data_IF_519646286094
#
_entry.id   IF_519646286094
#
_cell.length_a   1.000
_cell.length_b   1.000
_cell.length_c   1.000
_cell.angle_alpha   90.00
_cell.angle_beta   90.00
_cell.angle_gamma   90.00
#
_symmetry.space_group_name_H-M   'P 1'
#
loop_
_entity.id
_entity.type
_entity.pdbx_description
1 polymer ?
#
# COMPACT_ATOMS: atom_id res chain seq x y z
N UNK A 1 -7.23 58.64 -31.88
CA UNK A 1 -7.56 57.75 -30.39
C UNK A 1 -6.43 57.37 -29.78
N UNK A 2 -6.46 57.75 -28.69
CA UNK A 2 -5.15 57.08 -27.99
C UNK A 2 -5.98 55.84 -27.52
N UNK A 3 -5.21 54.78 -27.54
CA UNK A 3 -5.40 53.67 -26.97
C UNK A 3 -5.06 53.41 -25.53
N UNK A 4 -6.38 53.16 -24.98
CA UNK A 4 -6.03 53.36 -23.15
C UNK A 4 -5.48 51.89 -22.17
N UNK A 5 -4.92 51.19 -23.88
CA UNK A 5 -4.40 50.07 -23.44
C UNK A 5 -2.88 49.67 -23.41
N UNK A 6 -2.56 51.08 -23.32
CA UNK A 6 -1.13 51.18 -23.95
C UNK A 6 -0.25 51.19 -22.89
N UNK A 7 -0.50 50.72 -21.86
CA UNK A 7 0.13 50.73 -20.70
C UNK A 7 1.15 48.93 -20.38
N UNK A 8 0.44 48.24 -21.18
CA UNK A 8 0.13 47.19 -21.90
C UNK A 8 0.89 46.99 -23.14
N UNK A 9 2.20 46.26 -23.40
CA UNK A 9 2.62 46.90 -24.85
C UNK A 9 1.59 45.34 -25.68
N UNK A 10 1.63 45.66 -26.95
CA UNK A 10 1.24 44.81 -27.94
C UNK A 10 0.88 42.98 -27.39
N UNK A 11 0.30 43.16 -27.32
CA UNK A 11 -0.43 41.37 -27.17
C UNK A 11 -0.20 40.73 -28.31
N UNK A 12 1.36 39.93 -28.29
CA UNK A 12 1.72 39.09 -29.70
C UNK A 12 1.51 37.85 -29.39
N UNK A 13 1.99 36.96 -28.14
CA UNK A 13 2.01 35.59 -28.10
C UNK A 13 1.41 34.88 -26.44
N UNK A 14 0.74 34.33 -26.35
CA UNK A 14 1.11 33.49 -25.03
C UNK A 14 2.25 33.53 -24.42
N UNK A 15 2.72 33.56 -23.39
CA UNK A 15 4.66 33.34 -23.19
C UNK A 15 4.56 31.93 -22.63
N UNK A 16 5.85 31.64 -22.85
CA UNK A 16 6.23 29.99 -22.75
C UNK A 16 6.67 29.90 -21.29
N UNK A 17 6.37 28.92 -20.74
CA UNK A 17 7.15 29.13 -19.56
C UNK A 17 8.77 29.49 -19.14
N UNK A 18 9.40 30.05 -20.37
CA UNK A 18 10.71 30.10 -20.40
C UNK A 18 10.63 31.68 -20.93
N UNK A 19 9.46 32.30 -21.39
CA UNK A 19 9.72 34.06 -22.00
C UNK A 19 8.30 34.86 -21.20
N UNK A 20 8.36 34.43 -20.08
CA UNK A 20 7.45 35.56 -19.57
C UNK A 20 8.06 36.47 -19.03
N UNK A 21 8.28 38.04 -19.89
CA UNK A 21 8.96 38.95 -19.49
C UNK A 21 8.18 40.15 -19.30
N UNK A 22 6.68 40.23 -19.35
CA UNK A 22 5.70 41.69 -19.63
C UNK A 22 4.84 41.55 -18.78
N UNK A 23 4.08 42.58 -18.54
CA UNK A 23 2.75 43.21 -17.52
C UNK A 23 1.97 42.76 -18.48
N UNK A 24 1.33 41.64 -17.97
CA UNK A 24 -0.04 41.15 -18.53
C UNK A 24 -1.35 41.73 -18.02
N UNK A 25 -2.62 41.86 -18.77
CA UNK A 25 -3.85 42.20 -18.34
C UNK A 25 -4.32 41.39 -17.58
N UNK A 26 -5.36 41.70 -15.80
CA UNK A 26 -6.35 40.72 -16.16
C UNK A 26 -6.68 39.74 -16.64
N UNK A 27 -7.34 39.75 -18.13
CA UNK A 27 -7.41 38.51 -19.03
C UNK A 27 -6.65 38.18 -19.69
N UNK A 28 -5.35 38.39 -19.55
CA UNK A 28 -4.36 37.69 -20.09
C UNK A 28 -3.54 36.98 -19.14
N UNK A 29 -3.37 37.28 -18.03
CA UNK A 29 -2.80 36.34 -16.24
C UNK A 29 -4.07 35.39 -15.98
N UNK A 30 -5.23 35.73 -17.07
CA UNK A 30 -6.26 34.55 -15.94
C UNK A 30 -6.02 33.36 -17.75
N UNK A 31 -5.95 33.86 -18.94
CA UNK A 31 -5.68 32.92 -19.89
C UNK A 31 -4.18 32.03 -19.78
N UNK A 32 -3.34 32.65 -19.23
CA UNK A 32 -1.84 32.50 -18.42
C UNK A 32 -2.07 31.44 -17.29
N UNK A 33 -3.12 31.71 -16.45
CA UNK A 33 -3.26 30.78 -15.57
C UNK A 33 -3.70 28.82 -16.12
N UNK A 34 -3.99 29.23 -17.60
CA UNK A 34 -5.02 28.27 -18.74
C UNK A 34 -3.80 27.55 -19.02
N UNK A 35 -2.44 27.73 -19.19
CA UNK A 35 -1.41 27.21 -19.54
C UNK A 35 -1.18 26.11 -19.84
N UNK A 36 -1.08 25.29 -21.10
CA UNK A 36 -1.19 23.92 -20.90
C UNK A 36 -0.12 23.15 -20.93
N UNK A 37 1.39 24.26 -20.87
CA UNK A 37 3.02 23.56 -20.47
C UNK A 37 2.97 23.56 -19.07
N UNK A 38 2.13 24.40 -17.79
CA UNK A 38 2.69 24.84 -16.40
C UNK A 38 2.41 23.02 -15.52
N UNK A 39 3.34 22.44 -15.18
CA UNK A 39 2.96 21.31 -14.16
C UNK A 39 2.14 21.88 -13.00
N UNK A 40 1.41 20.76 -13.30
CA UNK A 40 -0.29 20.87 -12.01
C UNK A 40 0.16 19.53 -11.09
N UNK A 41 -0.50 19.67 -9.88
CA UNK A 41 -0.38 18.65 -8.86
C UNK A 41 -1.40 17.40 -9.07
N UNK A 42 -0.80 16.49 -9.04
CA UNK A 42 -1.57 14.91 -8.62
C UNK A 42 -1.18 14.52 -7.63
N UNK A 43 -2.27 13.98 -6.73
CA UNK A 43 -2.62 13.62 -5.86
C UNK A 43 -2.23 12.21 -5.73
N UNK A 44 -2.11 11.25 -4.63
CA UNK A 44 -1.55 9.80 -4.99
C UNK A 44 -1.69 9.22 -3.83
N UNK A 45 -2.20 8.08 -3.70
CA UNK A 45 -2.27 7.13 -2.45
C UNK A 45 -1.79 5.48 -3.38
N UNK A 46 -0.56 5.01 -2.95
CA UNK A 46 0.30 3.92 -3.23
C UNK A 46 0.61 3.06 -2.44
N UNK A 47 0.43 1.48 -3.25
CA UNK A 47 -0.22 0.83 -2.18
C UNK A 47 0.39 -0.65 -2.86
N UNK A 48 1.38 -1.43 -2.69
CA UNK A 48 2.37 -2.36 -2.66
C UNK A 48 1.25 -3.74 -2.59
N UNK A 49 1.51 -4.88 -3.26
CA UNK A 49 1.22 -6.56 -3.07
C UNK A 49 1.46 -6.50 -0.89
N UNK A 50 0.51 -7.37 -0.61
CA UNK A 50 0.54 -8.04 0.67
C UNK A 50 1.48 -9.13 0.85
N UNK A 51 1.95 -9.61 1.38
CA UNK A 51 2.88 -10.77 1.47
C UNK A 51 1.93 -11.94 1.83
N UNK A 52 2.09 -13.35 1.94
CA UNK A 52 1.15 -14.48 2.29
C UNK A 52 1.47 -14.95 3.86
N UNK A 53 0.70 -15.28 4.11
CA UNK A 53 0.94 -16.12 5.05
C UNK A 53 1.93 -17.57 5.31
N UNK A 54 2.34 -17.64 6.65
CA UNK A 54 3.56 -19.01 6.50
C UNK A 54 2.76 -19.95 6.14
N UNK A 55 3.22 -20.92 5.98
CA UNK A 55 2.47 -22.61 6.29
C UNK A 55 3.85 -23.44 5.76
N UNK A 56 3.54 -25.01 6.21
CA UNK A 56 2.39 -25.47 6.98
C UNK A 56 1.54 -25.31 8.23
N UNK A 57 2.92 -25.05 8.89
CA UNK A 57 2.87 -25.59 10.79
C UNK A 57 3.02 -24.04 11.19
N UNK A 58 2.01 -23.91 11.84
CA UNK A 58 2.14 -22.59 13.20
C UNK A 58 2.78 -21.40 13.01
N UNK A 59 2.27 -21.26 11.85
CA UNK A 59 2.14 -19.95 10.62
C UNK A 59 2.32 -18.53 10.95
N UNK A 60 2.93 -17.77 10.92
CA UNK A 60 2.88 -16.42 11.14
C UNK A 60 2.12 -15.28 10.00
N UNK A 61 1.44 -14.68 10.54
CA UNK A 61 0.57 -13.96 9.25
C UNK A 61 1.60 -12.95 8.46
N UNK A 62 1.04 -12.94 6.99
CA UNK A 62 1.97 -11.91 6.16
C UNK A 62 1.80 -10.52 6.21
N UNK A 63 2.61 -9.81 5.65
CA UNK A 63 2.81 -7.81 6.60
C UNK A 63 2.04 -7.48 5.24
N UNK A 64 1.94 -6.35 5.66
CA UNK A 64 0.57 -5.96 4.44
C UNK A 64 1.55 -5.24 3.24
N UNK A 65 1.04 -4.60 1.94
CA UNK A 65 2.55 -3.78 1.66
C UNK A 65 2.56 -2.42 1.79
N UNK A 66 3.47 -1.97 1.77
CA UNK A 66 3.62 -0.78 1.87
C UNK A 66 2.71 0.23 1.47
N UNK A 67 2.59 1.03 2.58
CA UNK A 67 1.39 2.14 2.02
C UNK A 67 1.69 3.77 2.50
N UNK A 68 1.86 4.50 1.41
CA UNK A 68 2.43 5.62 0.85
C UNK A 68 1.09 6.97 0.61
N UNK A 69 1.47 7.85 1.08
CA UNK A 69 0.10 8.97 0.33
C UNK A 69 0.29 9.94 0.29
N UNK A 70 0.08 10.65 -0.53
CA UNK A 70 0.12 11.91 -1.05
C UNK A 70 -1.07 13.22 -1.29
N UNK A 71 -2.19 12.58 -0.49
CA UNK A 71 -3.81 13.32 0.03
C UNK A 71 -3.52 13.87 0.99
N UNK A 72 -4.19 15.03 1.11
CA UNK A 72 -5.12 15.63 2.22
C UNK A 72 -4.25 16.12 3.32
N UNK A 73 -2.46 15.69 3.55
CA UNK A 73 -2.06 15.84 4.50
C UNK A 73 -2.15 14.11 5.48
N UNK A 74 -2.65 13.70 4.74
CA UNK A 74 -3.06 12.18 5.47
C UNK A 74 -1.43 11.26 5.32
N UNK A 75 -1.47 10.73 6.60
CA UNK A 75 0.36 10.09 6.59
C UNK A 75 -0.20 8.98 6.16
N UNK A 76 1.10 8.61 5.71
CA UNK A 76 1.66 7.26 5.24
C UNK A 76 1.64 6.53 6.35
N UNK A 77 2.11 5.13 5.73
CA UNK A 77 1.97 4.15 6.67
C UNK A 77 3.33 4.16 7.75
N UNK A 78 3.26 3.22 8.78
CA UNK A 78 4.36 3.00 9.66
C UNK A 78 4.45 4.60 10.60
N UNK A 79 3.71 5.49 10.65
CA UNK A 79 3.49 6.92 11.02
C UNK A 79 4.39 8.04 10.43
N UNK A 80 4.75 7.71 8.90
CA UNK A 80 5.26 8.36 7.81
C UNK A 80 4.43 9.89 7.81
N UNK A 81 4.74 10.85 7.79
CA UNK A 81 4.01 12.22 6.88
C UNK A 81 3.30 12.21 5.70
N UNK A 82 2.89 12.94 5.27
CA UNK A 82 2.12 12.95 3.88
C UNK A 82 3.29 13.02 3.03
N UNK A 83 3.39 13.06 1.98
CA UNK A 83 4.25 12.65 1.15
C UNK A 83 3.72 14.03 0.55
N UNK A 84 5.02 14.62 -0.99
CA UNK A 84 4.62 15.39 -1.86
C UNK A 84 3.69 15.36 -3.07
N UNK A 85 2.78 15.78 -3.69
CA UNK A 85 1.96 15.20 -5.12
C UNK A 85 3.19 15.31 -5.93
N UNK A 86 2.65 14.78 -7.29
CA UNK A 86 3.27 14.72 -8.45
C UNK A 86 3.14 15.49 -8.92
N UNK A 87 4.15 16.68 -9.54
CA UNK A 87 3.92 17.35 -10.68
C UNK A 87 4.74 17.13 -11.65
N UNK A 88 3.91 17.27 -12.34
CA UNK A 88 3.60 17.12 -14.13
C UNK A 88 3.06 17.77 -15.08
N UNK A 89 4.09 18.07 -16.11
CA UNK A 89 3.67 19.06 -17.45
C UNK A 89 2.33 18.23 -18.30
N UNK A 90 1.54 18.56 -18.92
CA UNK A 90 0.85 18.25 -19.70
C UNK A 90 1.08 17.19 -20.59
N UNK A 91 0.97 16.36 -20.97
CA UNK A 91 1.26 15.08 -22.40
C UNK A 91 2.42 14.48 -21.76
N UNK A 92 2.49 13.96 -20.20
CA UNK A 92 3.21 13.42 -19.90
C UNK A 92 2.63 12.30 -19.90
N UNK A 93 2.84 10.65 -20.24
CA UNK A 93 2.35 9.46 -19.98
C UNK A 93 2.97 9.05 -18.47
N UNK A 94 2.24 8.96 -17.41
CA UNK A 94 2.26 8.16 -16.50
C UNK A 94 1.98 6.86 -16.23
N UNK A 95 2.80 5.92 -15.53
CA UNK A 95 2.93 4.45 -15.74
C UNK A 95 2.20 4.20 -14.51
N UNK A 96 1.43 3.35 -13.82
CA UNK A 96 1.03 2.67 -12.55
C UNK A 96 1.11 1.32 -12.86
N UNK A 97 2.39 0.79 -12.07
CA UNK A 97 2.45 -0.80 -12.21
C UNK A 97 1.77 -1.19 -10.28
N UNK A 98 0.92 -1.94 -10.89
CA UNK A 98 0.54 -2.74 -9.66
C UNK A 98 0.98 -3.97 -9.00
N UNK A 99 1.57 -4.34 -8.19
CA UNK A 99 2.49 -5.42 -7.16
C UNK A 99 1.08 -6.15 -7.10
N UNK A 100 1.20 -7.52 -7.23
CA UNK A 100 0.44 -8.68 -6.95
C UNK A 100 1.07 -8.99 -5.45
N UNK A 101 0.03 -9.46 -5.04
CA UNK A 101 0.72 -10.27 -3.29
C UNK A 101 1.36 -11.45 -3.61
N UNK A 102 1.74 -12.01 -2.49
CA UNK A 102 2.15 -12.92 -2.58
C UNK A 102 1.41 -14.21 -2.78
N UNK A 103 2.37 -15.32 -3.57
CA UNK A 103 1.68 -15.94 -4.69
C UNK A 103 1.78 -17.84 -3.80
N UNK A 104 2.30 -17.43 -2.85
CA UNK A 104 2.75 -19.24 -2.02
C UNK A 104 3.54 -18.59 -0.52
N UNK A 105 3.11 -19.57 0.10
CA UNK A 105 3.77 -19.55 1.96
C UNK A 105 5.28 -19.13 1.34
N UNK A 106 4.79 -18.19 2.59
CA UNK A 106 5.97 -17.08 3.34
C UNK A 106 6.26 -16.17 1.74
N UNK A 107 5.71 -16.16 0.84
CA UNK A 107 6.42 -15.41 -0.26
C UNK A 107 5.96 -13.88 0.06
N UNK A 108 6.94 -12.73 0.22
CA UNK A 108 6.51 -11.42 0.00
C UNK A 108 5.76 -10.85 -1.34
N UNK A 109 4.98 -10.20 -1.30
CA UNK A 109 4.00 -9.82 -2.25
C UNK A 109 4.99 -9.11 -3.22
N UNK A 110 4.86 -8.08 -4.55
CA UNK A 110 5.46 -7.23 -5.25
C UNK A 110 5.44 -5.90 -5.31
N UNK A 111 6.38 -4.92 -5.51
CA UNK A 111 6.32 -3.74 -5.29
C UNK A 111 5.21 -3.15 -6.09
N UNK A 112 4.41 -2.02 -5.91
CA UNK A 112 4.08 -0.99 -6.57
C UNK A 112 4.71 0.43 -7.14
N UNK A 113 4.57 0.70 -8.22
CA UNK A 113 5.29 1.77 -8.70
C UNK A 113 4.35 2.99 -9.50
N UNK A 114 4.60 4.14 -9.13
CA UNK A 114 4.19 5.39 -10.07
C UNK A 114 5.53 5.65 -10.75
N UNK A 115 5.38 6.06 -12.28
CA UNK A 115 6.82 6.15 -12.90
C UNK A 115 5.80 6.87 -14.25
N UNK A 116 6.98 7.89 -14.64
CA UNK A 116 6.71 8.72 -16.38
C UNK A 116 8.46 9.69 -16.44
N UNK A 117 8.18 10.11 -17.66
CA UNK A 117 8.89 10.77 -18.40
C UNK A 117 9.08 12.19 -17.54
N UNK A 118 10.12 12.20 -16.70
CA UNK A 118 10.76 13.32 -16.05
C UNK A 118 10.39 13.40 -14.75
N UNK A 119 10.15 12.62 -14.29
CA UNK A 119 9.07 12.13 -12.70
C UNK A 119 9.88 11.05 -12.53
N UNK A 120 10.39 11.82 -11.29
CA UNK A 120 11.28 10.47 -10.36
C UNK A 120 10.18 9.60 -9.91
N UNK A 121 10.97 8.45 -10.04
CA UNK A 121 10.15 7.22 -9.70
C UNK A 121 9.41 6.75 -8.33
N UNK A 122 8.18 6.65 -8.09
CA UNK A 122 7.87 6.22 -6.45
C UNK A 122 7.22 4.73 -6.45
N UNK A 123 8.26 4.27 -5.33
CA UNK A 123 8.14 3.21 -5.13
C UNK A 123 7.12 2.49 -3.91
N UNK A 124 6.41 1.96 -3.82
CA UNK A 124 5.83 1.26 -2.67
C UNK A 124 6.60 -0.04 -2.62
N UNK A 125 6.71 -0.49 -1.51
CA UNK A 125 8.07 -1.62 -0.99
C UNK A 125 6.82 -2.92 -0.63
N UNK A 126 6.89 -3.81 -0.93
CA UNK A 126 6.11 -5.31 -1.06
C UNK A 126 5.87 -5.81 0.47
N UNK A 127 4.64 -6.44 0.87
CA UNK A 127 4.50 -6.62 2.01
C UNK A 127 5.53 -7.93 2.22
N UNK A 128 6.28 -8.09 3.71
CA UNK A 128 6.83 -9.47 3.72
C UNK A 128 6.01 -10.75 4.39
N UNK A 129 5.96 -11.54 3.62
CA UNK A 129 5.86 -13.07 3.90
C UNK A 129 6.01 -13.72 5.58
N UNK A 130 4.70 -14.47 6.08
CA UNK A 130 4.84 -14.89 7.56
C UNK A 130 5.97 -15.93 7.56
N UNK A 131 6.59 -16.06 8.70
CA UNK A 131 7.10 -17.09 9.07
C UNK A 131 6.76 -18.44 9.48
N UNK A 132 7.33 -19.65 9.46
CA UNK A 132 7.03 -20.64 10.20
C UNK A 132 7.47 -21.38 10.88
N UNK A 133 7.18 -22.73 11.47
CA UNK A 133 7.98 -23.78 12.50
C UNK A 133 8.69 -24.61 11.63
N UNK A 134 8.86 -24.83 10.13
CA UNK A 134 9.58 -26.06 9.50
C UNK A 134 10.64 -25.34 7.82
N UNK A 135 9.88 -23.74 7.64
CA UNK A 135 11.17 -23.60 6.46
C UNK A 135 12.16 -23.04 7.25
N UNK A 136 13.33 -23.46 7.26
CA UNK A 136 14.27 -23.14 7.20
C UNK A 136 15.46 -22.48 6.27
N UNK A 137 15.25 -22.54 5.12
CA UNK A 137 15.90 -21.87 4.34
C UNK A 137 15.38 -20.75 3.50
N UNK A 138 13.87 -20.58 3.39
CA UNK A 138 13.24 -19.50 3.78
C UNK A 138 12.70 -18.40 4.79
N UNK A 139 12.71 -19.20 5.54
CA UNK A 139 12.64 -18.42 6.90
C UNK A 139 12.99 -18.82 7.92
N UNK A 140 14.51 -18.01 8.44
CA UNK A 140 15.61 -18.98 9.33
C UNK A 140 15.05 -18.34 10.62
N UNK A 141 14.81 -19.49 11.54
CA UNK A 141 14.15 -19.77 12.67
C UNK A 141 13.00 -19.14 12.77
N UNK A 142 12.13 -19.41 12.03
CA UNK A 142 10.81 -19.28 11.99
C UNK A 142 10.13 -18.12 11.91
N UNK A 143 11.34 -16.59 11.52
CA UNK A 143 10.82 -15.44 11.52
C UNK A 143 9.98 -15.02 9.91
N UNK A 144 9.43 -14.32 10.62
CA UNK A 144 8.53 -13.24 9.49
C UNK A 144 9.40 -12.30 8.12
N UNK A 145 9.02 -12.23 7.11
CA UNK A 145 9.94 -11.32 6.57
C UNK A 145 10.00 -10.31 5.99
N UNK A 146 11.04 -9.82 5.89
CA UNK A 146 11.00 -8.08 6.13
C UNK A 146 10.59 -7.21 4.47
N UNK A 147 9.25 -6.19 4.61
CA UNK A 147 8.55 -5.53 3.89
C UNK A 147 8.35 -4.13 4.11
N UNK A 148 7.47 -3.62 2.92
CA UNK A 148 6.43 -2.65 3.38
C UNK A 148 5.99 -2.36 4.78
N UNK A 149 4.93 -3.62 5.18
CA UNK A 149 5.01 -4.02 6.56
C UNK A 149 5.84 -5.21 6.23
N UNK A 150 6.00 -6.18 7.87
CA UNK A 150 6.79 -6.99 7.59
C UNK A 150 5.62 -8.36 8.58
N UNK A 151 6.19 -9.42 8.10
CA UNK A 151 5.37 -10.86 8.32
C UNK A 151 5.91 -10.99 9.64
N UNK A 152 4.90 -11.57 10.18
CA UNK A 152 4.29 -12.27 11.80
C UNK A 152 5.56 -13.29 12.13
N UNK A 153 6.33 -13.55 13.29
CA UNK A 153 6.65 -14.58 13.06
C UNK A 153 5.59 -15.75 13.48
N UNK A 154 6.34 -17.19 12.75
CA UNK A 154 6.18 -18.42 13.27
C UNK A 154 6.19 -19.03 14.81
N UNK A 155 5.25 -19.56 15.26
CA UNK A 155 5.62 -20.24 16.41
C UNK A 155 6.70 -21.33 16.66
N UNK A 156 7.57 -21.22 17.47
CA UNK A 156 9.37 -21.95 16.94
C UNK A 156 9.46 -21.89 19.15
N UNK A 157 9.78 -23.44 19.45
CA UNK A 157 10.61 -23.88 20.71
C UNK A 157 11.68 -22.97 21.38
N UNK A 158 13.00 -22.12 19.82
CA UNK A 158 13.32 -21.49 20.03
C UNK A 158 13.06 -20.39 20.44
N UNK A 159 13.68 -19.29 21.33
CA UNK A 159 13.03 -17.97 21.30
C UNK A 159 13.51 -16.87 20.27
N UNK A 160 14.17 -17.30 19.00
CA UNK A 160 14.52 -16.65 18.10
C UNK A 160 13.74 -16.15 17.13
N UNK A 161 12.42 -16.63 16.78
CA UNK A 161 11.60 -16.09 15.83
C UNK A 161 11.26 -14.67 15.90
N UNK A 162 11.71 -13.78 15.22
CA UNK A 162 11.07 -12.39 15.25
C UNK A 162 10.27 -12.16 13.83
N UNK A 163 9.26 -11.15 14.46
CA UNK A 163 8.36 -10.91 13.47
C UNK A 163 9.74 -9.71 12.36
N UNK A 164 8.97 -9.65 10.87
CA UNK A 164 9.65 -9.24 10.03
C UNK A 164 9.54 -7.70 10.19
N UNK A 165 10.96 -7.35 9.73
CA UNK A 165 10.81 -5.55 9.77
C UNK A 165 9.96 -4.74 8.78
N UNK A 166 9.58 -4.14 9.02
CA UNK A 166 8.80 -2.91 8.42
C UNK A 166 10.02 -1.68 7.17
N UNK A 167 9.79 -1.29 6.44
CA UNK A 167 10.00 -0.07 5.71
C UNK A 167 9.59 1.14 6.16
N UNK A 168 10.86 1.88 6.87
CA UNK A 168 10.39 3.21 7.36
C UNK A 168 9.28 3.71 6.41
N UNK A 169 8.54 5.03 7.08
CA UNK A 169 7.18 5.48 6.62
C UNK A 169 6.32 4.73 5.50
N UNK A 170 6.41 3.41 5.52
CA UNK A 170 5.53 2.92 4.61
C UNK A 170 4.61 1.47 5.69
N UNK A 171 4.90 1.15 6.61
CA UNK A 171 4.14 0.13 7.44
C UNK A 171 4.94 0.06 8.41
N UNK A 172 4.30 -1.05 9.88
CA UNK A 172 5.08 -1.62 10.73
C UNK A 172 5.40 -3.13 10.84
N UNK A 173 6.31 -3.26 11.86
CA UNK A 173 6.86 -4.73 12.11
C UNK A 173 5.24 -5.67 12.25
N UNK A 174 5.92 -6.97 11.94
CA UNK A 174 5.02 -7.81 12.48
C UNK A 174 5.47 -8.18 13.44
N UNK A 175 4.55 -9.06 14.48
CA UNK A 175 4.91 -9.68 15.64
C UNK A 175 5.79 -10.92 16.19
N UNK A 176 5.98 -10.56 16.95
CA UNK A 176 7.61 -11.35 17.34
C UNK A 176 6.93 -12.55 18.12
N UNK A 177 7.00 -13.61 17.97
CA UNK A 177 6.62 -14.89 18.75
C UNK A 177 7.25 -14.95 20.57
N UNK A 178 6.72 -14.72 21.53
CA UNK A 178 7.45 -14.85 22.76
C UNK A 178 7.48 -16.22 23.61
N UNK A 179 7.14 -17.12 23.19
CA UNK A 179 6.69 -18.19 23.85
C UNK A 179 6.08 -19.66 22.74
N UNK A 180 6.60 -20.88 23.67
CA UNK A 180 5.91 -21.92 23.05
C UNK A 180 5.29 -22.54 24.12
N UNK A 181 3.58 -22.37 24.16
CA UNK A 181 2.83 -23.10 25.38
C UNK A 181 1.40 -23.07 24.59
N UNK A 182 0.68 -24.31 24.83
CA UNK A 182 -0.65 -24.55 24.36
C UNK A 182 -1.47 -23.37 24.33
N UNK A 183 -2.05 -22.91 23.24
CA UNK A 183 -2.39 -23.40 22.04
C UNK A 183 -1.55 -23.17 20.67
N UNK A 184 -0.40 -22.88 20.96
CA UNK A 184 0.91 -22.51 20.39
C UNK A 184 0.41 -21.36 18.97
N UNK A 185 0.06 -20.36 19.52
CA UNK A 185 -0.26 -19.51 18.80
C UNK A 185 0.88 -18.27 17.91
N UNK A 186 0.48 -18.22 16.76
CA UNK A 186 1.52 -17.59 15.87
C UNK A 186 1.38 -16.03 15.84
N UNK A 187 1.99 -15.58 15.12
CA UNK A 187 2.04 -13.49 15.39
C UNK A 187 1.39 -13.14 13.91
N UNK A 188 1.00 -11.78 13.90
CA UNK A 188 0.00 -11.83 12.53
C UNK A 188 1.26 -10.38 12.40
N UNK A 189 1.17 -10.41 11.49
CA UNK A 189 1.37 -9.01 10.44
C UNK A 189 1.58 -7.68 10.62
N UNK A 190 2.27 -7.47 10.25
CA UNK A 190 2.20 -5.85 10.62
C UNK A 190 1.44 -5.03 9.19
N UNK A 191 0.85 -3.71 9.78
CA UNK A 191 -0.22 -3.45 8.95
C UNK A 191 0.47 -2.19 7.92
N UNK A 192 -0.51 -1.17 8.13
CA UNK A 192 -0.11 0.49 7.57
C UNK A 192 0.23 1.00 8.84
N UNK A 193 -1.10 1.26 9.71
CA UNK A 193 -0.85 1.61 10.49
C UNK A 193 -0.87 1.23 12.28
N UNK A 194 -0.67 -0.13 12.60
CA UNK A 194 -0.05 -1.14 13.41
C UNK A 194 0.68 -1.87 13.35
N UNK A 195 1.21 -2.01 14.21
CA UNK A 195 2.35 -3.60 14.49
C UNK A 195 1.69 -4.67 14.64
N UNK A 196 2.05 -5.77 14.04
CA UNK A 196 1.26 -7.29 14.19
C UNK A 196 1.35 -7.43 15.64
N UNK A 197 0.20 -8.17 15.93
CA UNK A 197 -0.02 -8.98 17.29
C UNK A 197 1.25 -9.96 17.71
N UNK A 198 1.81 -9.63 18.65
CA UNK A 198 2.90 -10.56 18.99
C UNK A 198 2.13 -11.61 19.88
N UNK A 199 2.49 -13.06 19.59
CA UNK A 199 2.12 -14.30 20.71
C UNK A 199 2.91 -14.90 21.03
N UNK A 200 2.29 -15.74 21.90
CA UNK A 200 3.12 -16.60 22.64
C UNK A 200 2.61 -17.12 24.37
N UNK A 201 3.36 -17.88 25.10
CA UNK A 201 2.87 -18.31 26.26
C UNK A 201 1.29 -18.81 26.58
N UNK A 202 0.56 -19.12 25.41
CA UNK A 202 -0.94 -19.38 25.65
C UNK A 202 -1.78 -18.41 25.29
N UNK A 203 -1.26 -17.19 24.75
CA UNK A 203 -2.19 -15.99 24.57
C UNK A 203 -2.48 -16.06 22.74
N UNK A 204 -3.72 -15.65 22.72
CA UNK A 204 -4.52 -15.47 21.29
C UNK A 204 -4.20 -14.14 21.24
N UNK A 205 -2.88 -13.45 20.93
CA UNK A 205 -2.71 -12.00 20.61
C UNK A 205 -2.15 -11.53 19.30
N UNK A 206 -1.74 -12.79 18.49
CA UNK A 206 -1.28 -12.59 16.96
C UNK A 206 -2.08 -12.22 16.16
N UNK A 207 -2.55 -10.97 16.48
CA UNK A 207 -3.86 -10.83 15.43
C UNK A 207 -3.11 -9.63 14.41
N UNK A 208 -3.47 -9.45 12.94
CA UNK A 208 -2.83 -8.77 12.40
C UNK A 208 -3.13 -7.22 12.70
N UNK A 209 -1.98 -6.46 12.22
CA UNK A 209 -1.65 -5.04 12.44
C UNK A 209 -3.01 -4.24 11.59
N UNK A 210 -3.42 -3.02 12.22
CA UNK A 210 -4.54 -2.48 11.40
C UNK A 210 -4.18 -1.61 10.12
N UNK A 211 -4.56 -1.64 9.00
CA UNK A 211 -4.53 -0.72 8.08
C UNK A 211 -4.61 0.65 8.27
N UNK A 212 -4.60 1.45 7.29
CA UNK A 212 -4.63 2.96 7.23
C UNK A 212 -5.88 3.63 6.20
N UNK A 213 -6.65 4.27 7.23
CA UNK A 213 -7.80 5.10 5.79
C UNK A 213 -7.30 6.13 5.13
N UNK A 214 -8.08 6.58 3.87
CA UNK A 214 -7.95 7.54 3.11
C UNK A 214 -9.58 7.41 2.51
N UNK A 215 -9.58 9.16 2.43
CA UNK A 215 -10.10 9.67 1.50
C UNK A 215 -10.28 10.19 0.31
N UNK A 216 -8.91 9.82 -0.23
CA UNK A 216 -9.02 9.80 -1.60
C UNK A 216 -9.66 9.72 -2.78
N UNK A 217 -10.87 8.40 -2.56
CA UNK A 217 -11.55 8.39 -3.30
C UNK A 217 -13.09 8.91 -3.14
N UNK A 218 -12.92 10.38 -2.24
CA UNK A 218 -14.41 10.85 -1.88
C UNK A 218 -14.78 9.76 -0.54
N UNK A 219 -14.75 8.93 -0.58
CA UNK A 219 -15.28 8.34 1.36
C UNK A 219 -13.80 7.45 1.99
N UNK A 220 -14.18 7.68 3.07
CA UNK A 220 -12.96 6.73 4.04
C UNK A 220 -13.28 5.15 3.71
N UNK A 221 -11.61 5.26 3.31
CA UNK A 221 -11.78 3.60 2.97
C UNK A 221 -10.22 2.98 3.68
N UNK A 222 -10.29 1.80 4.05
CA UNK A 222 -8.85 1.50 5.24
C UNK A 222 -8.44 -0.20 4.35
N UNK A 223 -7.44 0.59 3.96
CA UNK A 223 -6.09 -0.40 3.20
C UNK A 223 -4.91 -0.74 4.30
N UNK A 224 -4.67 -2.05 3.75
CA UNK A 224 -2.88 -2.32 3.99
C UNK A 224 -3.46 -2.96 5.37
N UNK A 225 -4.19 -3.53 5.89
CA UNK A 225 -4.18 -4.28 6.95
C UNK A 225 -2.86 -5.80 6.78
N UNK A 226 -2.53 -6.25 8.00
CA UNK A 226 -1.48 -7.28 7.89
C UNK A 226 -2.74 -8.35 8.62
N UNK A 227 -1.96 -9.86 7.91
CA UNK A 227 -2.30 -11.51 8.37
C UNK A 227 -2.46 -11.38 9.67
N UNK A 228 -3.39 -12.21 10.08
CA UNK A 228 -3.52 -12.94 11.47
C UNK A 228 -2.53 -14.05 11.59
N UNK A 229 -1.94 -14.36 12.39
CA UNK A 229 -1.52 -15.57 12.87
C UNK A 229 -2.12 -16.72 13.11
N UNK A 230 -1.39 -18.12 12.57
CA UNK A 230 -2.66 -19.13 12.88
C UNK A 230 -2.49 -19.86 14.19
N UNK A 231 -2.97 -20.80 14.44
CA UNK A 231 -3.07 -21.48 15.63
C UNK A 231 -2.66 -23.43 15.19
N UNK A 232 -2.35 -23.87 16.19
CA UNK A 232 -1.58 -25.07 16.10
C UNK A 232 -2.32 -26.01 16.91
N UNK A 233 -3.50 -25.65 17.53
CA UNK A 233 -4.76 -26.58 18.66
C UNK A 233 -6.04 -26.32 17.66
N UNK A 234 -7.04 -27.31 18.01
CA UNK A 234 -8.39 -27.18 17.50
C UNK A 234 -9.34 -26.60 18.72
N UNK A 235 -10.18 -25.73 18.52
CA UNK A 235 -11.30 -25.21 19.96
C UNK A 235 -11.03 -24.33 19.96
N UNK A 236 -9.93 -23.32 18.94
CA UNK A 236 -9.79 -21.82 19.36
C UNK A 236 -10.41 -21.44 18.34
N UNK A 237 -10.44 -19.78 18.53
CA UNK A 237 -11.02 -18.67 17.62
C UNK A 237 -9.86 -18.79 16.74
N UNK A 238 -9.72 -18.02 15.46
CA UNK A 238 -8.92 -17.89 14.56
C UNK A 238 -8.56 -16.60 14.88
N UNK A 239 -7.59 -16.23 15.05
CA UNK A 239 -6.83 -14.68 14.86
C UNK A 239 -7.47 -13.79 13.77
N UNK A 240 -7.49 -12.51 14.18
CA UNK A 240 -8.30 -11.99 12.80
C UNK A 240 -7.36 -11.22 12.23
N UNK A 241 -7.50 -11.17 10.91
CA UNK A 241 -6.60 -10.09 10.16
C UNK A 241 -6.95 -8.68 10.44
N UNK A 242 -5.92 -7.36 9.89
CA UNK A 242 -6.14 -6.42 10.40
C UNK A 242 -7.10 -5.69 9.42
N UNK A 243 -8.18 -4.74 9.94
CA UNK A 243 -8.64 -3.77 8.95
C UNK A 243 -7.83 -3.00 8.09
N UNK A 244 -8.82 -3.21 7.04
CA UNK A 244 -8.50 -3.02 5.91
C UNK A 244 -7.62 -3.83 4.67
N UNK A 245 -7.96 -5.44 4.80
CA UNK A 245 -8.30 -6.47 4.22
C UNK A 245 -6.91 -7.13 4.23
N UNK A 246 -6.73 -7.24 5.81
CA UNK A 246 -5.82 -8.96 6.31
C UNK A 246 -6.93 -9.87 6.59
N UNK A 247 -6.03 -11.03 6.19
CA UNK A 247 -6.74 -12.20 5.96
C UNK A 247 -6.54 -12.73 7.80
N UNK A 248 -7.40 -13.51 7.84
CA UNK A 248 -7.59 -14.26 9.09
C UNK A 248 -6.38 -15.36 9.30
N UNK A 249 -5.81 -16.03 10.39
CA UNK A 249 -5.29 -16.99 10.12
C UNK A 249 -6.53 -17.98 10.58
N UNK A 250 -5.23 -19.14 10.32
CA UNK A 250 -5.95 -20.86 10.57
C UNK A 250 -6.90 -20.80 12.13
N UNK A 251 -7.97 -21.27 12.53
CA UNK A 251 -8.40 -21.71 13.39
C UNK A 251 -8.34 -22.94 13.94
N UNK A 252 -7.96 -23.78 13.26
CA UNK A 252 -7.77 -25.07 13.72
C UNK A 252 -6.48 -25.67 13.02
N UNK A 253 -6.01 -27.00 13.51
CA UNK A 253 -5.24 -27.92 13.29
C UNK A 253 -4.86 -27.64 11.56
N UNK A 254 -6.08 -28.32 10.96
CA UNK A 254 -6.04 -28.82 9.14
C UNK A 254 -6.54 -27.43 8.32
N UNK A 255 -6.81 -26.38 9.52
CA UNK A 255 -7.01 -25.04 8.25
C UNK A 255 -6.20 -24.27 7.79
N UNK A 256 -6.47 -23.67 6.45
CA UNK A 256 -5.62 -22.41 5.89
C UNK A 256 -6.09 -21.38 6.20
N UNK A 257 -5.02 -20.73 6.33
CA UNK A 257 -4.98 -19.22 6.79
C UNK A 257 -5.67 -18.58 5.45
N UNK A 258 -6.50 -17.18 5.85
CA UNK A 258 -7.45 -16.86 4.92
C UNK A 258 -7.01 -15.94 3.97
N UNK A 259 -7.36 -15.74 2.64
CA UNK A 259 -6.12 -14.51 2.08
C UNK A 259 -6.16 -13.12 2.22
N UNK A 260 -5.23 -12.53 2.02
CA UNK A 260 -5.58 -10.84 1.90
C UNK A 260 -6.34 -10.52 0.97
N UNK A 261 -7.21 -9.23 1.14
CA UNK A 261 -8.30 -8.65 0.13
C UNK A 261 -7.73 -8.05 -1.39
N UNK A 262 -7.89 -8.96 -2.29
CA UNK A 262 -7.20 -8.40 -3.40
C UNK A 262 -7.51 -6.55 -3.27
N UNK A 263 -6.88 -6.16 -4.16
CA UNK A 263 -6.57 -4.04 -4.45
C UNK A 263 -7.20 -3.73 -2.89
N UNK A 264 -6.50 -4.14 -2.26
CA UNK A 264 -5.91 -3.39 -0.58
C UNK A 264 -4.37 -3.31 -0.11
N UNK A 265 -3.54 -4.27 -0.47
CA UNK A 265 -2.70 -4.72 -0.15
C UNK A 265 -2.24 -5.29 0.80
N UNK A 266 -3.33 -5.85 1.67
CA UNK A 266 -3.92 -7.06 2.25
C UNK A 266 -2.59 -8.17 2.96
N UNK A 267 -2.31 -8.58 3.98
CA UNK A 267 -1.37 -9.86 4.16
C UNK A 267 -2.33 -10.91 4.50
N UNK A 268 -1.81 -11.98 3.93
CA UNK A 268 -2.11 -13.09 4.07
C UNK A 268 -2.66 -13.70 5.80
N UNK A 269 -3.59 -14.46 5.88
CA UNK A 269 -3.28 -15.22 7.23
C UNK A 269 -2.71 -16.52 7.30
N UNK A 270 -2.12 -16.60 8.64
CA UNK A 270 -1.07 -17.70 8.50
C UNK A 270 -2.02 -19.31 8.73
N UNK A 271 -0.92 -20.36 8.39
CA UNK A 271 -1.66 -21.87 8.53
C UNK A 271 -1.45 -21.96 9.54
N UNK A 272 -2.46 -23.34 9.78
CA UNK A 272 -2.56 -24.23 11.52
C UNK A 272 -1.10 -25.57 10.75
N UNK A 273 -1.75 -26.45 11.78
CA UNK A 273 -1.04 -27.37 11.94
C UNK A 273 -1.24 -28.47 10.21
N UNK A 274 -0.19 -29.33 9.57
CA UNK A 274 -0.90 -29.47 8.87
C UNK A 274 -1.69 -29.22 7.87
N UNK A 275 -1.71 -28.46 7.49
CA UNK A 275 -2.09 -27.54 6.52
C UNK A 275 -2.01 -27.61 5.38
N UNK A 276 -2.80 -27.11 4.05
CA UNK A 276 -2.07 -27.10 2.54
C UNK A 276 -1.22 -25.98 2.65
N UNK A 277 -1.77 -24.66 4.00
CA UNK A 277 -0.73 -23.34 4.04
C UNK A 277 -1.64 -22.12 4.52
N UNK A 278 -0.58 -21.13 4.14
CA UNK A 278 -1.20 -19.74 4.66
C UNK A 278 -2.25 -19.27 3.55
N UNK A 279 -2.77 -17.92 3.91
CA UNK A 279 -3.47 -17.37 2.76
C UNK A 279 -2.69 -16.69 1.99
N UNK A 280 -2.93 -16.55 0.59
CA UNK A 280 -2.24 -15.54 -0.40
C UNK A 280 -2.14 -13.96 0.44
N UNK A 281 -1.34 -13.28 -0.16
CA UNK A 281 -1.39 -11.93 0.03
C UNK A 281 -2.63 -11.24 -1.03
N UNK A 282 -3.16 -10.09 -0.53
CA UNK A 282 -3.68 -9.26 -1.65
C UNK A 282 -2.93 -8.09 -2.46
N UNK A 283 -3.51 -7.90 -3.83
CA UNK A 283 -2.43 -7.38 -4.61
C UNK A 283 -2.58 -5.58 -4.06
N UNK A 284 -1.84 -4.84 -4.51
CA UNK A 284 -1.50 -3.70 -4.14
C UNK A 284 -2.67 -2.49 -4.99
N UNK A 285 -3.08 -1.37 -4.83
CA UNK A 285 -3.62 -0.70 -5.40
C UNK A 285 -3.10 1.09 -5.76
N UNK A 286 -3.68 1.71 -7.02
CA UNK A 286 -2.61 2.73 -7.04
C UNK A 286 -3.90 3.60 -7.09
N UNK A 287 -4.42 4.99 -6.64
CA UNK A 287 -5.18 5.86 -7.25
C UNK A 287 -4.80 6.87 -6.98
N UNK A 288 -5.16 7.77 -8.16
CA UNK A 288 -4.79 8.84 -8.08
C UNK A 288 -5.42 9.92 -8.47
N UNK A 289 -5.63 11.43 -7.89
CA UNK A 289 -6.73 12.55 -8.10
C UNK A 289 -5.99 13.76 -8.70
N UNK A 290 -6.28 14.40 -9.27
CA UNK A 290 -6.15 15.79 -10.01
C UNK A 290 -7.56 16.59 -10.54
N UNK A 291 -7.69 17.74 -10.76
CA UNK A 291 -8.33 18.86 -11.31
C UNK A 291 -8.57 18.00 -12.63
N UNK A 292 -10.44 17.83 -12.57
CA UNK A 292 -10.50 17.56 -13.76
C UNK A 292 -10.00 18.32 -15.10
N UNK A 293 -9.89 20.07 -15.06
CA UNK A 293 -9.58 20.51 -16.16
C UNK A 293 -8.12 20.15 -16.71
N UNK A 294 -7.24 19.35 -15.73
CA UNK A 294 -5.74 18.57 -16.09
C UNK A 294 -5.92 17.20 -16.36
N UNK A 295 -6.89 16.64 -16.51
CA UNK A 295 -6.87 15.45 -17.09
C UNK A 295 -7.31 15.08 -18.57
N UNK A 296 -6.19 14.63 -19.33
CA UNK A 296 -6.71 14.57 -20.72
C UNK A 296 -7.43 13.73 -21.19
N UNK A 297 -8.71 12.87 -20.35
CA UNK A 297 -9.29 12.10 -20.41
C UNK A 297 -8.34 10.75 -21.20
N UNK A 298 -7.47 10.47 -21.30
CA UNK A 298 -6.61 9.06 -22.03
C UNK A 298 -5.82 8.42 -20.43
N UNK A 299 -6.58 7.32 -20.68
CA UNK A 299 -5.78 6.24 -19.93
C UNK A 299 -6.09 4.67 -20.14
N UNK A 300 -5.55 3.20 -19.35
CA UNK A 300 -5.80 2.44 -19.35
C UNK A 300 -5.61 1.47 -18.59
N UNK A 301 -6.58 0.73 -18.46
CA UNK A 301 -6.63 -0.26 -17.07
C UNK A 301 -6.91 0.41 -15.69
N UNK A 302 -7.53 1.76 -15.53
CA UNK A 302 -8.20 2.21 -14.45
C UNK A 302 -9.61 2.33 -14.59
N UNK A 303 -10.27 2.62 -13.68
CA UNK A 303 -11.40 2.95 -13.50
C UNK A 303 -11.33 4.18 -13.10
N UNK A 304 -11.90 5.36 -13.78
CA UNK A 304 -12.21 7.05 -13.76
C UNK A 304 -13.69 6.94 -13.13
N UNK A 305 -13.56 7.94 -12.03
CA UNK A 305 -15.02 8.55 -11.45
C UNK A 305 -14.56 10.07 -10.95
N UNK A 306 -15.52 10.94 -10.76
CA UNK A 306 -15.06 12.71 -10.24
C UNK A 306 -15.94 12.83 -9.28
N UNK A 307 -15.16 13.59 -8.06
CA UNK A 307 -16.27 14.09 -7.12
C UNK A 307 -15.93 15.54 -6.87
N UNK A 308 -16.48 16.43 -7.12
CA UNK A 308 -16.70 17.87 -7.18
C UNK A 308 -16.10 18.19 -8.45
N UNK A 309 -15.01 18.58 -8.39
CA UNK A 309 -14.27 19.37 -9.55
C UNK A 309 -12.79 18.38 -9.94
N UNK A 310 -12.90 17.55 -9.11
CA UNK A 310 -11.96 16.25 -9.24
C UNK A 310 -11.85 15.03 -10.12
N UNK A 311 -11.10 14.78 -11.26
CA UNK A 311 -10.72 13.41 -11.35
C UNK A 311 -10.51 12.54 -11.01
N UNK A 312 -10.77 11.21 -10.58
CA UNK A 312 -10.11 9.86 -9.58
C UNK A 312 -10.08 8.59 -10.40
N UNK A 313 -8.60 8.37 -10.86
CA UNK A 313 -8.44 6.91 -11.38
C UNK A 313 -7.82 6.36 -10.43
N UNK A 314 -8.72 4.89 -9.97
CA UNK A 314 -8.56 3.68 -9.73
C UNK A 314 -8.06 2.75 -10.58
N UNK A 315 -6.64 1.91 -10.07
CA UNK A 315 -5.40 1.27 -10.69
C UNK A 315 -5.77 0.15 -9.46
N UNK A 316 -6.44 -0.84 -10.42
CA UNK A 316 -6.37 -2.70 -9.81
C UNK A 316 -5.88 -3.56 -10.41
N UNK A 317 -5.36 -3.05 -11.48
CA UNK A 317 -4.39 -3.65 -12.26
C UNK A 317 -3.39 -2.38 -13.07
N UNK A 318 -1.97 -3.39 -13.25
CA UNK A 318 -1.11 -1.77 -14.12
C UNK A 318 -1.72 -1.57 -15.47
N UNK A 319 -1.60 -0.37 -15.61
CA UNK A 319 -2.11 0.37 -16.58
C UNK A 319 -1.27 2.00 -16.60
N UNK A 320 -1.91 2.81 -16.75
CA UNK A 320 -1.64 4.11 -17.96
C UNK A 320 -2.33 4.80 -17.84
N UNK A 321 -1.85 6.70 -17.42
CA UNK A 321 -3.10 7.49 -17.55
C UNK A 321 -1.71 8.86 -18.73
N UNK A 322 -2.54 9.84 -19.43
CA UNK A 322 -1.84 10.75 -19.59
C UNK A 322 -2.24 12.31 -19.13
N UNK A 323 -1.67 12.41 -18.33
CA UNK A 323 -1.70 14.27 -17.30
C UNK A 323 -2.40 15.08 -18.99
#
# INVERSE_FOLDING_TARGET
MKDNGSLIGPKIALPTTSAASAIWSIPEQQRAAAWPDLPYAINWLLIAGGGAGGGPTQAGGGGAGGYRSAWNSETSGGGGSAEAAIMASPGVTITCTIGAGGGSNHANGNDSTIAGSGLATLTSVAGGGGGSYYYTTVSPNGSGNPGGSGGGAGNRTTPDAVGGAATSNQGYAGGTNNGYADPYPSSGGGGAAAAGGAAGSGALTGVGGNGRASTITASSVTRGGGGGGGIYEDGYSAQAGGSGGGGAGAAARYDHGVNGTANTGGGGGGGGKNSGGGGLGGSGVIIVRMLTANYSGTQSGGTVTTSGSDTIITFNSTGTFTT
#
